data_IF_824816674288
#
_entry.id   IF_824816674288
#
_cell.length_a   1.000
_cell.length_b   1.000
_cell.length_c   1.000
_cell.angle_alpha   90.00
_cell.angle_beta   90.00
_cell.angle_gamma   90.00
#
_symmetry.space_group_name_H-M   'P 1'
#
loop_
_entity.id
_entity.type
_entity.pdbx_description
1 polymer ?
#
# COMPACT_ATOMS: atom_id res chain seq x y z
N UNK A 1 2.04 2.36 -31.64
CA UNK A 1 1.73 3.52 -31.15
C UNK A 1 2.88 3.28 -29.91
N UNK A 2 3.22 4.48 -29.48
CA UNK A 2 4.42 4.63 -28.62
C UNK A 2 4.71 4.25 -26.90
N UNK A 3 5.43 2.90 -26.90
CA UNK A 3 4.76 1.99 -25.61
C UNK A 3 5.09 2.99 -24.20
N UNK A 4 6.50 3.96 -24.36
CA UNK A 4 6.58 4.45 -23.37
C UNK A 4 5.30 5.92 -23.48
N UNK A 5 4.63 6.29 -23.87
CA UNK A 5 3.42 7.33 -23.36
C UNK A 5 2.34 6.37 -22.91
N UNK A 6 1.96 4.83 -23.29
CA UNK A 6 1.24 4.28 -22.65
C UNK A 6 1.20 3.74 -20.86
N UNK A 7 2.94 3.68 -20.90
CA UNK A 7 3.36 2.98 -20.03
C UNK A 7 3.31 4.45 -18.70
N UNK A 8 3.40 5.47 -19.17
CA UNK A 8 2.85 6.96 -18.50
C UNK A 8 1.44 7.41 -18.15
N UNK A 9 0.97 6.81 -18.55
CA UNK A 9 -0.62 7.21 -18.88
C UNK A 9 -1.31 6.20 -17.86
N UNK A 10 -0.86 5.04 -17.67
CA UNK A 10 -1.02 4.24 -17.06
C UNK A 10 -0.71 4.41 -15.31
N UNK A 11 0.73 4.95 -15.66
CA UNK A 11 1.30 5.30 -13.73
C UNK A 11 0.10 6.50 -13.75
N UNK A 12 0.01 7.57 -14.39
CA UNK A 12 -0.55 8.87 -13.84
C UNK A 12 -2.22 7.86 -13.57
N UNK A 13 -2.82 7.17 -14.55
CA UNK A 13 -3.89 6.63 -13.69
C UNK A 13 -4.22 5.83 -12.35
N UNK A 14 -2.99 5.21 -12.22
CA UNK A 14 -2.90 4.13 -11.16
C UNK A 14 -2.88 5.38 -10.14
N UNK A 15 -1.74 6.37 -10.30
CA UNK A 15 -1.56 7.20 -8.93
C UNK A 15 -2.76 8.32 -8.73
N UNK A 16 -3.81 8.60 -10.39
CA UNK A 16 -4.90 9.17 -9.71
C UNK A 16 -6.16 8.50 -8.54
N UNK A 17 -6.11 7.14 -9.05
CA UNK A 17 -6.80 5.91 -8.18
C UNK A 17 -6.44 5.57 -7.12
N UNK A 18 -5.10 6.35 -6.89
CA UNK A 18 -4.61 5.98 -5.44
C UNK A 18 -5.06 6.73 -4.78
N UNK A 19 -4.58 8.11 -5.24
CA UNK A 19 -5.51 9.69 -4.61
C UNK A 19 -6.99 9.75 -4.32
N UNK A 20 -7.59 9.35 -5.19
CA UNK A 20 -9.23 9.71 -4.97
C UNK A 20 -9.69 8.02 -3.96
N UNK A 21 -8.85 7.29 -3.92
CA UNK A 21 -9.32 6.35 -3.05
C UNK A 21 -9.21 6.62 -1.86
N UNK A 22 -7.65 6.96 -1.84
CA UNK A 22 -7.21 7.69 -0.48
C UNK A 22 -7.99 8.32 0.21
N UNK A 23 -8.47 9.54 -0.37
CA UNK A 23 -9.25 10.25 -0.13
C UNK A 23 -10.80 10.07 0.16
N UNK A 24 -11.24 8.99 -0.25
CA UNK A 24 -12.62 8.15 -0.14
C UNK A 24 -12.54 7.13 1.67
N UNK A 25 -11.38 7.04 1.58
CA UNK A 25 -10.97 6.15 2.82
C UNK A 25 -10.85 6.96 3.76
N UNK A 26 -10.49 8.25 3.66
CA UNK A 26 -10.56 9.13 4.71
C UNK A 26 -12.00 9.70 5.03
N UNK A 27 -12.85 9.72 4.52
CA UNK A 27 -14.22 9.75 4.00
C UNK A 27 -15.16 8.69 5.09
N UNK A 28 -15.06 7.92 4.73
CA UNK A 28 -15.27 6.35 5.13
C UNK A 28 -15.19 6.31 6.58
N UNK A 29 -16.14 5.99 7.75
CA UNK A 29 -15.43 6.21 8.98
C UNK A 29 -14.79 4.36 9.58
N UNK A 30 -13.82 4.23 10.24
CA UNK A 30 -13.25 3.26 10.37
C UNK A 30 -14.10 2.29 10.94
N UNK A 31 -13.71 1.07 9.80
CA UNK A 31 -14.81 -0.50 10.43
C UNK A 31 -14.17 -1.13 11.52
N UNK A 32 -13.21 -0.69 11.97
CA UNK A 32 -12.70 -1.07 13.18
C UNK A 32 -12.84 -0.17 14.54
N UNK A 33 -13.45 -0.17 14.77
CA UNK A 33 -14.10 0.07 15.98
C UNK A 33 -13.74 -0.11 17.06
N UNK A 34 -13.34 -1.04 17.16
CA UNK A 34 -12.52 -1.54 18.61
C UNK A 34 -10.71 -1.29 18.69
N UNK A 35 -10.49 -0.67 17.34
CA UNK A 35 -8.96 -0.27 16.95
C UNK A 35 -8.75 1.04 16.41
N UNK A 36 -8.99 2.49 17.42
CA UNK A 36 -8.80 3.63 16.74
C UNK A 36 -7.66 3.82 16.22
N UNK A 37 -7.31 4.27 15.02
CA UNK A 37 -6.57 4.33 14.05
C UNK A 37 -6.31 3.54 12.99
N UNK A 38 -6.99 2.43 13.26
CA UNK A 38 -7.01 1.27 12.24
C UNK A 38 -7.85 1.71 10.73
N UNK A 39 -7.48 1.26 9.88
CA UNK A 39 -7.81 2.10 8.48
C UNK A 39 -7.75 0.52 7.45
N UNK A 40 -9.00 0.75 6.63
CA UNK A 40 -9.33 -0.58 5.74
C UNK A 40 -8.10 -1.02 4.99
N UNK A 41 -6.92 -0.19 4.51
CA UNK A 41 -6.15 -0.16 4.18
C UNK A 41 -6.20 -0.06 2.53
N UNK A 42 -7.22 0.79 1.67
CA UNK A 42 -7.82 0.97 0.28
C UNK A 42 -6.12 2.06 -0.15
N UNK A 43 -5.73 2.74 0.64
CA UNK A 43 -4.37 3.02 -0.10
C UNK A 43 -3.62 2.01 -0.35
N UNK A 44 -3.30 1.22 0.46
CA UNK A 44 -2.35 0.01 0.04
C UNK A 44 -2.43 -0.76 -1.21
N UNK A 45 -4.07 -0.97 -0.93
CA UNK A 45 -4.30 -1.82 -2.74
C UNK A 45 -3.66 -1.25 -3.74
N UNK A 46 -3.27 0.06 -4.03
CA UNK A 46 -2.71 0.68 -5.34
C UNK A 46 -1.30 0.64 -5.09
N UNK A 47 -0.72 0.41 -3.99
CA UNK A 47 1.06 -0.19 -3.79
C UNK A 47 0.76 -1.60 -4.35
N UNK A 48 0.15 -2.14 -3.56
CA UNK A 48 0.07 -3.73 -4.04
C UNK A 48 0.20 -3.81 -5.52
N UNK A 49 -1.17 -3.24 -6.12
CA UNK A 49 -1.52 -3.47 -7.90
C UNK A 49 0.09 -2.75 -8.59
N UNK A 50 0.64 -1.54 -7.81
CA UNK A 50 1.89 -0.54 -8.56
C UNK A 50 2.79 -1.97 -8.48
N UNK A 51 3.27 -2.54 -7.84
CA UNK A 51 4.48 -3.46 -7.37
C UNK A 51 4.42 -4.84 -8.17
N UNK A 52 3.28 -5.22 -8.42
CA UNK A 52 2.57 -6.58 -9.51
C UNK A 52 1.90 -5.93 -10.32
N UNK A 53 2.16 -4.64 -10.97
CA UNK A 53 1.56 -4.20 -12.57
C UNK A 53 2.95 -3.30 -13.40
N UNK A 54 3.82 -2.72 -12.59
CA UNK A 54 4.86 -2.30 -13.02
C UNK A 54 6.29 -2.58 -12.54
N UNK A 55 7.17 -2.03 -13.18
CA UNK A 55 8.96 -2.05 -12.81
C UNK A 55 9.20 -1.51 -11.16
N UNK A 56 9.95 -1.15 -10.26
CA UNK A 56 9.97 -1.33 -9.03
C UNK A 56 10.40 0.38 -9.09
N UNK A 57 10.95 0.93 -10.49
CA UNK A 57 11.51 2.72 -10.06
C UNK A 57 10.18 3.05 -10.04
N UNK A 58 9.24 2.66 -11.07
CA UNK A 58 7.63 3.50 -11.75
C UNK A 58 6.40 2.95 -10.78
N UNK A 59 6.34 1.78 -10.17
CA UNK A 59 5.83 1.63 -8.50
C UNK A 59 6.30 2.48 -7.81
N UNK A 60 7.79 3.06 -7.59
CA UNK A 60 7.61 3.48 -6.31
C UNK A 60 7.14 4.86 -6.83
N UNK A 61 7.83 5.50 -7.72
CA UNK A 61 6.56 7.06 -8.80
C UNK A 61 5.24 7.02 -8.19
N UNK A 62 4.47 5.66 -8.37
CA UNK A 62 3.34 5.55 -8.45
C UNK A 62 2.75 5.96 -6.40
N UNK A 63 3.50 5.31 -5.35
CA UNK A 63 3.52 4.98 -4.12
C UNK A 63 3.89 6.63 -3.65
N UNK A 64 4.55 7.21 -4.27
CA UNK A 64 5.39 8.36 -3.64
C UNK A 64 4.41 9.62 -4.24
N UNK A 65 3.66 9.75 -5.39
CA UNK A 65 2.98 10.61 -5.48
C UNK A 65 1.41 10.44 -4.80
N UNK A 66 0.95 9.66 -4.76
CA UNK A 66 -0.03 9.39 -3.80
C UNK A 66 0.01 9.49 -2.74
N UNK A 67 1.42 9.52 -1.82
CA UNK A 67 1.69 10.05 -0.41
C UNK A 67 1.65 11.67 -0.16
N UNK A 68 2.41 11.76 -1.63
CA UNK A 68 2.74 13.64 -1.88
C UNK A 68 1.35 14.50 -2.16
N UNK A 69 0.08 13.92 -2.57
CA UNK A 69 -1.27 14.43 -3.03
C UNK A 69 -1.93 14.36 -2.54
N UNK A 70 -1.91 12.86 -1.51
CA UNK A 70 -3.18 12.86 -0.54
C UNK A 70 -2.92 13.83 0.56
N UNK A 71 -1.78 14.00 0.79
CA UNK A 71 -0.92 14.21 2.21
C UNK A 71 -1.65 16.31 1.91
N UNK A 72 -1.19 16.56 0.50
CA UNK A 72 -1.42 17.94 0.28
C UNK A 72 -2.23 18.29 -0.04
N UNK A 73 -3.59 17.84 -0.33
CA UNK A 73 -4.59 17.42 -0.39
C UNK A 73 -6.04 17.91 1.10
N UNK A 74 -5.62 17.52 2.29
CA UNK A 74 -6.51 17.12 3.36
C UNK A 74 -5.57 16.53 4.67
N UNK A 75 -4.02 16.77 4.33
CA UNK A 75 -3.77 15.54 5.54
C UNK A 75 -2.57 17.67 6.36
N UNK A 76 -1.81 17.12 7.58
CA UNK A 76 -1.03 17.91 8.14
C UNK A 76 0.17 17.61 7.95
N UNK A 77 1.22 18.17 8.64
CA UNK A 77 2.39 17.47 8.81
C UNK A 77 2.77 16.34 9.32
N UNK A 78 2.06 16.03 10.30
CA UNK A 78 2.02 15.15 11.23
C UNK A 78 1.85 13.58 10.43
N UNK A 79 0.56 13.92 9.47
CA UNK A 79 -0.12 12.91 9.04
C UNK A 79 1.08 12.78 7.73
N UNK A 80 1.52 13.61 7.24
CA UNK A 80 2.60 13.21 6.53
C UNK A 80 3.39 12.53 6.67
N UNK A 81 4.19 12.60 7.80
CA UNK A 81 5.35 12.02 8.68
C UNK A 81 4.43 10.26 8.76
N UNK A 82 3.35 10.33 9.26
CA UNK A 82 2.94 8.68 9.53
C UNK A 82 2.99 7.85 8.28
N UNK A 83 2.08 8.88 7.31
CA UNK A 83 1.99 7.87 6.26
C UNK A 83 2.87 7.82 5.81
N UNK A 84 4.20 8.80 5.67
CA UNK A 84 5.54 8.40 4.90
C UNK A 84 6.21 6.93 5.53
N UNK A 85 7.03 6.85 7.04
CA UNK A 85 6.84 5.97 7.44
C UNK A 85 6.29 4.92 7.45
N UNK A 86 5.08 4.72 7.70
CA UNK A 86 4.07 3.50 7.00
C UNK A 86 4.53 3.41 5.48
N UNK A 87 4.02 4.17 4.88
CA UNK A 87 4.12 3.58 3.21
C UNK A 87 5.56 2.79 2.85
N UNK A 88 6.32 3.62 3.60
CA UNK A 88 8.18 3.19 2.93
C UNK A 88 8.32 2.32 4.25
N UNK A 89 8.07 1.63 5.22
CA UNK A 89 8.45 0.80 5.51
C UNK A 89 7.69 -0.40 5.11
N UNK A 90 6.80 -0.05 4.59
CA UNK A 90 5.01 -1.34 3.87
C UNK A 90 5.87 -1.58 2.71
N UNK A 91 6.62 -0.71 1.58
CA UNK A 91 6.67 -0.87 0.49
C UNK A 91 8.05 -1.41 0.16
N UNK A 92 9.21 -1.31 1.25
CA UNK A 92 10.13 -1.91 0.96
C UNK A 92 10.09 -3.67 1.59
N UNK A 93 8.95 -3.64 3.00
CA UNK A 93 8.87 -5.25 3.34
C UNK A 93 8.41 -5.84 1.96
N UNK A 94 7.08 -4.93 1.57
CA UNK A 94 6.71 -5.97 0.13
C UNK A 94 7.57 -6.24 -1.04
N UNK A 95 8.73 -5.65 -1.59
CA UNK A 95 9.09 -5.82 -2.06
C UNK A 95 10.52 -6.58 -1.84
N UNK A 96 10.91 -6.54 -0.45
CA UNK A 96 11.82 -7.61 -0.33
C UNK A 96 11.15 -8.90 0.28
N UNK A 97 9.87 -9.01 0.34
CA UNK A 97 8.88 -10.56 0.54
C UNK A 97 8.76 -10.81 -1.47
N UNK A 98 8.25 -10.14 -2.23
CA UNK A 98 8.53 -10.48 -3.42
C UNK A 98 9.97 -11.02 -3.79
N UNK A 99 10.79 -10.88 -3.63
CA UNK A 99 12.47 -11.17 -4.21
C UNK A 99 11.96 -12.67 -3.62
N UNK A 100 11.72 -12.95 -3.05
CA UNK A 100 11.28 -14.30 -2.39
C UNK A 100 11.04 -15.39 -3.15
N UNK A 101 10.27 -14.83 -4.26
CA UNK A 101 9.89 -15.47 -5.10
C UNK A 101 8.43 -15.96 -5.13
N UNK A 102 7.78 -16.24 -6.07
CA UNK A 102 6.28 -17.07 -6.51
C UNK A 102 6.23 -18.37 -5.53
N UNK A 103 6.68 -18.91 -5.43
CA UNK A 103 6.65 -20.33 -4.74
C UNK A 103 6.84 -20.34 -3.42
N UNK A 104 7.21 -19.05 -2.43
CA UNK A 104 7.64 -18.77 -1.28
C UNK A 104 6.12 -18.14 -0.94
N UNK A 105 5.87 -17.30 -1.24
CA UNK A 105 5.24 -15.99 -1.14
C UNK A 105 4.31 -15.40 -2.17
N UNK A 106 2.73 -15.81 -1.72
CA UNK A 106 1.81 -15.16 -2.18
C UNK A 106 1.54 -13.85 -2.58
N UNK A 107 1.00 -12.80 -3.35
CA UNK A 107 0.16 -11.37 -3.67
C UNK A 107 -0.38 -10.87 -2.34
N UNK A 108 -0.99 -12.41 -1.56
CA UNK A 108 -2.22 -12.02 -0.37
C UNK A 108 -0.83 -12.03 0.62
N UNK A 109 -0.41 -12.81 0.69
CA UNK A 109 0.86 -12.95 2.10
C UNK A 109 1.92 -12.01 2.23
N UNK A 110 1.93 -10.88 0.85
CA UNK A 110 2.79 -9.87 0.78
C UNK A 110 1.74 -8.44 0.93
N UNK A 111 0.51 -8.75 0.88
CA UNK A 111 -0.21 -7.80 1.14
C UNK A 111 -0.08 -7.41 2.49
N UNK A 112 -0.50 -8.85 3.30
CA UNK A 112 -0.41 -8.95 4.56
C UNK A 112 0.45 -8.21 5.87
N UNK A 113 1.60 -8.67 4.80
CA UNK A 113 3.33 -8.03 5.30
C UNK A 113 2.93 -6.81 5.37
N UNK A 114 2.21 -6.45 4.21
CA UNK A 114 2.41 -4.61 4.28
C UNK A 114 1.27 -4.31 4.60
N UNK A 115 0.31 -4.74 5.23
CA UNK A 115 -0.44 -3.78 6.31
C UNK A 115 0.30 -4.15 7.84
N UNK A 116 0.76 -4.92 8.01
CA UNK A 116 1.52 -4.69 9.43
C UNK A 116 2.66 -4.16 9.39
N UNK A 117 3.27 -4.00 8.37
CA UNK A 117 4.72 -2.93 8.31
C UNK A 117 4.38 -1.77 8.34
N UNK A 118 2.87 -1.01 7.63
CA UNK A 118 2.21 -0.04 7.31
C UNK A 118 2.02 0.60 8.56
N UNK A 119 1.33 -0.30 9.68
CA UNK A 119 0.59 0.13 10.93
C UNK A 119 1.92 0.02 11.99
N UNK A 120 2.80 -0.47 11.54
CA UNK A 120 4.46 -0.34 12.35
C UNK A 120 5.40 0.76 12.10
N UNK A 121 4.97 1.09 11.02
CA UNK A 121 6.02 2.78 10.49
C UNK A 121 5.17 3.83 10.97
N UNK A 122 3.80 3.88 11.06
CA UNK A 122 3.41 4.57 11.59
C UNK A 122 3.01 4.81 13.14
N UNK A 123 2.90 3.42 13.73
CA UNK A 123 3.34 3.67 15.37
C UNK A 123 4.58 3.69 15.34
N UNK A 124 5.73 3.71 15.08
CA UNK A 124 7.03 4.41 15.29
C UNK A 124 7.00 5.61 15.73
N UNK A 125 6.46 6.09 14.41
CA UNK A 125 6.92 7.96 14.17
C UNK A 125 5.34 8.38 15.47
N UNK A 126 4.44 7.91 15.00
CA UNK A 126 3.70 8.02 16.78
C UNK A 126 4.57 8.28 18.08
N UNK A 127 5.20 7.32 18.27
CA UNK A 127 6.04 6.63 20.05
C UNK A 127 6.71 8.03 19.79
N UNK A 128 7.46 8.57 18.86
CA UNK A 128 8.72 9.67 18.98
C UNK A 128 8.27 11.27 19.16
N UNK A 129 6.92 11.14 18.35
CA UNK A 129 6.21 12.29 18.49
C UNK A 129 5.87 12.44 19.92
N UNK A 130 4.84 11.17 20.21
CA UNK A 130 4.55 11.53 21.82
C UNK A 130 5.37 11.11 22.66
N UNK A 131 6.80 11.30 22.70
CA UNK A 131 8.21 10.68 23.27
C UNK A 131 7.48 9.31 24.30
N UNK A 132 6.74 8.57 23.75
CA UNK A 132 6.47 7.34 24.88
C UNK A 132 6.41 6.21 23.96
N UNK A 133 7.05 5.10 24.40
CA UNK A 133 7.47 3.88 23.44
C UNK A 133 6.51 2.71 23.67
N UNK A 134 5.94 3.50 25.32
CA UNK A 134 4.35 2.32 25.89
C UNK A 134 3.54 1.87 24.86
N UNK A 135 2.92 3.47 23.67
CA UNK A 135 2.12 3.01 22.48
C UNK A 135 2.50 1.96 21.88
N UNK A 136 3.84 1.58 21.74
CA UNK A 136 4.11 -0.10 21.15
C UNK A 136 3.42 -1.55 21.42
N UNK A 137 3.21 -1.02 22.81
CA UNK A 137 2.11 -2.02 23.61
C UNK A 137 0.92 -2.54 22.34
N UNK A 138 0.53 -1.18 21.82
CA UNK A 138 -0.74 -0.80 21.33
C UNK A 138 -0.11 -1.27 18.95
N UNK A 139 0.61 -2.10 19.10
CA UNK A 139 1.09 -2.75 17.61
C UNK A 139 0.77 -4.38 17.83
N UNK A 140 0.02 -4.96 18.84
CA UNK A 140 -0.47 -6.30 18.42
C UNK A 140 -1.65 -6.12 17.80
N UNK A 141 -2.56 -5.40 18.40
CA UNK A 141 -3.81 -4.59 18.09
C UNK A 141 -3.95 -4.27 16.49
N UNK A 142 -2.66 -3.78 16.49
CA UNK A 142 -2.66 -2.67 14.99
C UNK A 142 -2.05 -3.83 13.77
N UNK A 143 -1.11 -4.58 14.44
CA UNK A 143 -0.99 -5.56 13.66
C UNK A 143 -2.29 -6.52 13.31
N UNK A 144 -3.13 -7.28 14.26
CA UNK A 144 -4.26 -7.55 13.88
C UNK A 144 -5.11 -6.89 13.07
N UNK A 145 -5.56 -6.00 12.61
CA UNK A 145 -5.84 -5.10 11.98
C UNK A 145 -5.08 -5.14 10.56
N UNK A 146 -3.62 -4.90 10.54
CA UNK A 146 -3.26 -5.10 9.61
C UNK A 146 -3.21 -6.39 8.67
N UNK A 147 -3.65 -7.25 9.45
CA UNK A 147 -3.47 -8.85 8.96
C UNK A 147 -4.90 -8.63 8.39
N UNK A 148 -6.20 -8.20 8.83
CA UNK A 148 -7.59 -8.25 8.26
C UNK A 148 -7.80 -7.45 7.08
N UNK A 149 -7.16 -6.53 7.46
CA UNK A 149 -7.19 -5.25 6.27
C UNK A 149 -6.02 -6.01 4.94
N UNK A 150 -4.86 -6.39 4.94
CA UNK A 150 -3.99 -6.84 4.03
C UNK A 150 -4.28 -8.28 3.56
N UNK A 151 -5.22 -9.23 4.16
CA UNK A 151 -6.05 -10.20 3.50
C UNK A 151 -6.68 -9.77 2.25
N UNK A 152 -8.18 -8.66 2.98
CA UNK A 152 -8.99 -7.76 2.35
C UNK A 152 -8.57 -7.30 1.01
N UNK A 153 -6.97 -6.61 1.25
CA UNK A 153 -6.82 -5.67 0.40
C UNK A 153 -5.94 -6.81 -0.87
N UNK A 154 -5.43 -8.01 -0.15
CA UNK A 154 -4.42 -9.01 -1.05
C UNK A 154 -5.76 -10.48 -2.05
N UNK A 155 -7.25 -10.32 -1.30
CA UNK A 155 -7.74 -10.76 -2.20
C UNK A 155 -8.16 -10.03 -3.66
N UNK A 156 -8.55 -8.79 -3.35
CA UNK A 156 -8.93 -7.22 -3.98
C UNK A 156 -8.03 -7.59 -5.08
N UNK A 157 -7.07 -7.33 -4.80
CA UNK A 157 -5.58 -6.78 -5.62
C UNK A 157 -5.41 -8.37 -6.76
N UNK A 158 -5.58 -9.43 -5.69
CA UNK A 158 -5.63 -10.52 -7.02
C UNK A 158 -7.03 -11.26 -7.67
N UNK A 159 -7.72 -10.61 -7.63
CA UNK A 159 -9.26 -10.58 -8.43
C UNK A 159 -8.74 -9.68 -9.62
N UNK A 160 -8.57 -8.15 -9.02
CA UNK A 160 -8.42 -7.08 -10.35
C UNK A 160 -7.59 -7.15 -10.90
N UNK A 161 -6.04 -8.02 -10.46
CA UNK A 161 -5.34 -8.21 -11.19
C UNK A 161 -5.63 -9.33 -12.93
N UNK A 162 -6.42 -10.30 -12.19
CA UNK A 162 -7.01 -11.45 -13.18
C UNK A 162 -8.30 -11.18 -13.92
N UNK A 163 -8.89 -9.98 -13.51
CA UNK A 163 -10.31 -9.38 -14.41
C UNK A 163 -10.38 -8.04 -14.93
N UNK A 164 -9.25 -7.37 -14.43
CA UNK A 164 -9.21 -5.93 -15.33
C UNK A 164 -8.06 -6.36 -16.66
N UNK A 165 -8.56 -5.98 -17.43
CA UNK A 165 -7.78 -6.12 -18.87
C UNK A 165 -6.29 -5.74 -19.06
N UNK A 166 -6.43 -4.22 -18.88
CA UNK A 166 -5.07 -3.66 -18.58
C UNK A 166 -4.09 -3.76 -17.41
N UNK A 167 -4.81 -4.38 -15.88
CA UNK A 167 -3.94 -4.79 -14.85
C UNK A 167 -3.31 -6.33 -15.47
N UNK A 168 -4.26 -6.49 -16.12
CA UNK A 168 -3.45 -8.20 -16.29
C UNK A 168 -2.39 -8.47 -17.52
N UNK A 169 -2.30 -7.51 -18.22
CA UNK A 169 -1.56 -7.12 -19.46
C UNK A 169 0.11 -6.54 -18.81
N UNK A 170 -0.16 -5.78 -17.82
CA UNK A 170 1.21 -5.54 -17.34
C UNK A 170 1.73 -6.70 -16.20
N UNK A 171 0.43 -7.08 -15.36
CA UNK A 171 0.62 -8.06 -14.47
C UNK A 171 1.22 -9.10 -15.24
N UNK A 172 0.85 -9.97 -16.34
CA UNK A 172 2.20 -10.72 -16.84
C UNK A 172 2.96 -10.56 -17.47
N UNK A 173 3.40 -9.47 -17.74
CA UNK A 173 5.07 -8.78 -17.46
C UNK A 173 5.56 -9.00 -16.75
N UNK A 174 5.53 -8.44 -15.61
CA UNK A 174 6.06 -8.53 -14.02
C UNK A 174 5.77 -9.56 -13.58
N UNK A 175 5.56 -10.41 -13.79
CA UNK A 175 5.09 -11.86 -13.55
C UNK A 175 6.13 -12.98 -14.83
N UNK A 176 6.36 -12.21 -15.76
CA UNK A 176 7.21 -13.22 -16.49
C UNK A 176 8.83 -12.84 -16.05
N UNK A 177 9.41 -12.02 -15.63
CA UNK A 177 10.25 -11.40 -14.75
C UNK A 177 10.26 -11.92 -13.00
N UNK A 178 9.36 -12.27 -12.65
CA UNK A 178 9.13 -12.82 -11.43
C UNK A 178 8.87 -14.21 -11.05
N UNK A 179 9.98 -15.04 -12.04
CA UNK A 179 10.85 -16.33 -11.58
C UNK A 179 11.60 -16.84 -10.53
#
# INVERSE_FOLDING_TARGET
MNSKRQTLNFITMLAAQAVVISLIERLITPPFAFAPGAKLGLGNLISLIAIFTLPTKDSLKVVALRLLISTFLGGTFSTFLYGFAGTTLSYVGMISAKQLGPNRVSPIGISILGGMLHNLGQLLVFATIARSFYVLNYLPILAFTGILSGLLVGLAATYLLQKVGPLRHYHQQVLAEWK
#
